data_IF_826769958609
#
_entry.id   IF_826769958609
#
_cell.length_a   1.000
_cell.length_b   1.000
_cell.length_c   1.000
_cell.angle_alpha   90.00
_cell.angle_beta   90.00
_cell.angle_gamma   90.00
#
_symmetry.space_group_name_H-M   'P 1'
#
loop_
_entity.id
_entity.type
_entity.pdbx_description
1 polymer ?
#
# COMPACT_ATOMS: atom_id res chain seq x y z
N UNK A 1 -1.50 7.44 -25.91
CA UNK A 1 0.03 7.89 -26.18
C UNK A 1 0.49 6.94 -25.97
N UNK A 2 1.47 6.61 -27.08
CA UNK A 2 2.97 5.46 -26.66
C UNK A 2 3.80 5.71 -26.71
N UNK A 3 5.11 5.47 -25.54
CA UNK A 3 6.35 6.28 -25.89
C UNK A 3 7.00 4.97 -25.06
N UNK A 4 8.43 5.59 -25.73
CA UNK A 4 9.63 4.37 -24.64
C UNK A 4 10.46 5.26 -23.31
N UNK A 5 10.18 4.77 -22.34
CA UNK A 5 11.34 5.41 -21.45
C UNK A 5 12.59 4.49 -21.75
N UNK A 6 14.02 5.03 -22.09
CA UNK A 6 15.27 4.21 -22.62
C UNK A 6 15.98 3.89 -22.00
N UNK A 7 16.64 2.92 -21.71
CA UNK A 7 18.07 2.87 -20.28
C UNK A 7 17.97 3.65 -19.42
N UNK A 8 16.80 3.02 -18.74
CA UNK A 8 16.46 3.77 -17.01
C UNK A 8 17.12 3.08 -16.17
N UNK A 9 17.73 3.63 -15.13
CA UNK A 9 17.76 2.89 -14.23
C UNK A 9 16.65 2.87 -13.01
N UNK A 10 16.70 1.40 -12.28
CA UNK A 10 15.61 0.95 -11.97
C UNK A 10 16.22 0.61 -10.36
N UNK A 11 15.25 0.94 -9.39
CA UNK A 11 15.94 0.39 -8.52
C UNK A 11 14.59 -0.54 -8.03
N UNK A 12 14.90 -1.94 -7.95
CA UNK A 12 13.92 -2.91 -7.33
C UNK A 12 14.53 -3.97 -6.51
N UNK A 13 13.89 -4.35 -5.13
CA UNK A 13 14.31 -5.69 -4.64
C UNK A 13 15.77 -5.62 -3.89
N UNK A 14 16.16 -3.94 -3.72
CA UNK A 14 17.46 -4.13 -3.35
C UNK A 14 18.53 -4.00 -4.29
N UNK A 15 17.94 -3.75 -5.54
CA UNK A 15 19.24 -4.03 -6.72
C UNK A 15 19.29 -2.98 -7.50
N UNK A 16 19.82 -2.33 -8.79
CA UNK A 16 19.44 -1.55 -9.66
C UNK A 16 20.11 -2.05 -10.66
N UNK A 17 19.11 -1.88 -11.67
CA UNK A 17 19.42 -2.23 -13.13
C UNK A 17 19.16 -1.82 -13.97
N UNK A 18 19.76 -1.29 -15.65
CA UNK A 18 18.97 -0.70 -16.74
C UNK A 18 18.30 -1.21 -17.07
N UNK A 19 16.69 -0.56 -17.69
CA UNK A 19 15.74 -1.38 -18.50
C UNK A 19 15.23 -0.05 -19.47
N UNK A 20 14.71 -1.20 -20.32
CA UNK A 20 13.46 -0.45 -21.36
C UNK A 20 12.08 -0.38 -21.02
N UNK A 21 11.18 0.53 -20.51
CA UNK A 21 10.02 0.60 -19.99
C UNK A 21 8.86 1.08 -21.83
N UNK A 22 7.90 0.34 -22.43
CA UNK A 22 7.32 0.58 -23.22
C UNK A 22 6.07 1.26 -23.15
N UNK A 23 5.72 2.66 -22.87
CA UNK A 23 4.16 2.96 -22.32
C UNK A 23 3.25 2.69 -23.43
N UNK A 24 1.86 2.22 -23.06
CA UNK A 24 1.06 2.20 -24.46
C UNK A 24 -0.16 2.17 -23.84
N UNK A 25 -0.97 3.48 -23.94
CA UNK A 25 -2.37 3.40 -23.27
C UNK A 25 -2.39 3.61 -21.74
N UNK A 26 -1.64 4.27 -21.11
CA UNK A 26 -1.45 4.13 -19.79
C UNK A 26 -1.12 3.12 -19.01
N UNK A 27 -0.61 2.24 -19.48
CA UNK A 27 0.12 0.99 -18.92
C UNK A 27 1.71 1.13 -19.74
N UNK A 28 2.53 -0.01 -18.44
CA UNK A 28 3.82 -0.09 -18.92
C UNK A 28 3.45 -1.74 -19.87
N UNK A 29 3.43 -1.29 -21.47
CA UNK A 29 3.33 -2.71 -22.25
C UNK A 29 4.45 -3.93 -22.30
N UNK A 30 5.42 -3.26 -22.15
CA UNK A 30 6.66 -3.97 -21.68
C UNK A 30 7.84 -3.49 -21.25
N UNK A 31 8.48 -4.70 -20.67
CA UNK A 31 9.48 -4.38 -19.38
C UNK A 31 10.69 -5.35 -20.67
N UNK A 32 11.65 -4.56 -20.55
CA UNK A 32 13.40 -5.08 -20.75
C UNK A 32 13.04 -5.73 -22.01
N UNK A 33 12.30 -4.97 -23.01
CA UNK A 33 12.19 -5.67 -24.31
C UNK A 33 13.62 -4.86 -25.09
N UNK A 34 13.83 -5.42 -26.04
CA UNK A 34 14.34 -4.59 -27.38
C UNK A 34 13.72 -3.53 -28.11
N UNK A 35 14.31 -2.37 -28.05
CA UNK A 35 13.25 -1.18 -28.44
C UNK A 35 13.79 -0.57 -29.69
N UNK A 36 14.99 -1.14 -30.63
CA UNK A 36 15.77 -0.32 -31.37
C UNK A 36 14.88 -0.56 -32.78
N UNK A 37 13.66 -1.43 -32.95
CA UNK A 37 12.70 -1.31 -34.20
C UNK A 37 11.77 -0.66 -33.72
N UNK A 38 11.22 -0.20 -32.80
CA UNK A 38 9.55 0.40 -32.11
C UNK A 38 10.03 2.27 -32.63
N UNK A 39 8.85 2.26 -33.22
CA UNK A 39 9.15 4.31 -33.77
C UNK A 39 8.19 4.91 -33.11
N UNK A 40 8.61 4.60 -31.35
CA UNK A 40 7.91 5.46 -30.47
C UNK A 40 8.34 6.70 -30.23
N UNK A 41 7.89 7.72 -29.60
CA UNK A 41 8.79 8.70 -28.93
C UNK A 41 9.61 8.31 -27.90
N UNK A 42 10.97 8.54 -27.61
CA UNK A 42 11.65 8.04 -26.78
C UNK A 42 12.17 9.22 -25.58
N UNK A 43 12.22 8.81 -24.36
CA UNK A 43 12.36 9.76 -22.92
C UNK A 43 13.87 9.17 -22.49
N UNK A 44 14.85 9.75 -22.54
CA UNK A 44 16.40 9.72 -21.92
C UNK A 44 16.15 10.35 -20.34
N UNK A 45 16.20 9.64 -19.46
CA UNK A 45 16.40 9.76 -17.98
C UNK A 45 17.34 9.55 -17.17
N UNK A 46 18.56 9.70 -18.16
CA UNK A 46 20.15 9.25 -17.70
C UNK A 46 20.35 9.96 -16.40
N UNK A 47 20.03 10.97 -15.88
CA UNK A 47 20.39 11.23 -14.91
C UNK A 47 19.46 10.58 -12.94
N UNK A 48 18.41 10.15 -13.58
CA UNK A 48 17.16 9.84 -12.63
C UNK A 48 17.01 7.81 -12.47
N UNK A 49 16.98 7.54 -11.26
CA UNK A 49 16.99 6.26 -10.80
C UNK A 49 15.34 6.48 -10.88
N UNK A 50 14.47 5.10 -11.38
CA UNK A 50 13.50 5.15 -11.10
C UNK A 50 12.80 4.22 -9.62
N UNK A 51 11.73 4.31 -9.67
CA UNK A 51 11.58 3.39 -8.26
C UNK A 51 9.70 3.34 -8.42
N UNK A 52 9.30 2.28 -7.67
CA UNK A 52 7.89 2.15 -7.74
C UNK A 52 7.09 3.29 -6.59
N UNK A 53 6.06 3.56 -7.29
CA UNK A 53 5.71 4.61 -6.04
C UNK A 53 5.35 3.89 -4.96
N UNK A 54 5.25 4.62 -3.91
CA UNK A 54 5.14 4.16 -2.49
C UNK A 54 3.51 4.13 -1.84
N UNK A 55 3.11 3.19 -0.72
CA UNK A 55 1.95 3.25 -0.07
C UNK A 55 2.61 2.96 1.38
N UNK A 56 1.63 4.19 1.44
CA UNK A 56 1.58 5.01 2.87
C UNK A 56 0.11 4.04 3.88
N UNK A 57 0.15 4.14 5.19
CA UNK A 57 -0.89 3.99 5.93
C UNK A 57 -1.15 5.80 5.93
N UNK A 58 -2.43 5.55 5.94
CA UNK A 58 -3.15 7.04 5.97
C UNK A 58 -3.97 7.34 7.34
N UNK A 59 -4.28 8.30 8.10
CA UNK A 59 -5.65 8.93 8.64
C UNK A 59 -6.84 9.85 8.10
N UNK A 60 -7.61 8.78 8.52
CA UNK A 60 -9.47 9.73 7.11
C UNK A 60 -9.96 10.57 8.33
N UNK A 61 -9.22 10.88 9.28
CA UNK A 61 -10.03 12.37 10.20
C UNK A 61 -8.92 13.03 9.65
N UNK A 62 -8.15 12.59 9.04
CA UNK A 62 -6.96 13.80 8.26
C UNK A 62 -7.44 14.45 7.11
N UNK A 63 -7.98 13.18 6.33
CA UNK A 63 -7.95 13.91 5.01
C UNK A 63 -9.70 14.24 4.74
N UNK A 64 -10.39 13.80 6.42
CA UNK A 64 -11.51 14.99 7.03
C UNK A 64 -11.46 16.17 7.37
N UNK A 65 -10.79 16.50 7.77
CA UNK A 65 -10.12 17.87 8.09
C UNK A 65 -9.36 18.52 7.30
N UNK A 66 -8.43 17.92 6.74
CA UNK A 66 -7.52 19.04 5.86
C UNK A 66 -8.06 18.79 4.45
N UNK A 67 -8.37 17.87 3.76
CA UNK A 67 -8.74 17.91 2.43
C UNK A 67 -7.35 17.90 1.77
N UNK A 68 -7.38 18.26 0.52
CA UNK A 68 -6.59 18.13 -0.77
C UNK A 68 -4.77 18.67 -0.07
N UNK A 69 -4.92 19.19 1.15
CA UNK A 69 -3.29 19.16 1.73
C UNK A 69 -2.37 18.18 2.42
N UNK A 70 -3.94 16.99 2.74
CA UNK A 70 -3.77 16.21 3.36
C UNK A 70 -2.92 15.11 2.23
N UNK A 71 -3.72 15.25 0.86
CA UNK A 71 -3.31 14.29 -0.15
C UNK A 71 -1.95 15.17 -0.92
N UNK A 72 -1.55 16.40 -0.60
CA UNK A 72 -0.38 16.45 -1.18
C UNK A 72 0.90 15.70 -0.12
N UNK A 73 0.85 16.39 1.03
CA UNK A 73 1.39 16.09 2.18
C UNK A 73 1.97 14.08 1.46
N UNK A 74 0.99 13.39 1.33
CA UNK A 74 0.90 11.66 1.27
C UNK A 74 1.71 11.80 -0.02
N UNK A 75 1.52 12.98 -0.97
CA UNK A 75 2.15 13.12 -2.61
C UNK A 75 3.95 12.95 -2.09
N UNK A 76 4.19 13.88 -1.03
CA UNK A 76 5.80 14.59 -0.75
C UNK A 76 6.42 13.79 -0.15
N UNK A 77 5.43 12.44 0.06
CA UNK A 77 6.41 10.94 0.91
C UNK A 77 6.55 10.02 -0.23
N UNK A 78 5.98 10.19 -1.84
CA UNK A 78 6.33 9.74 -2.96
C UNK A 78 5.10 8.75 -3.38
N UNK A 79 4.31 8.59 -2.16
CA UNK A 79 2.78 7.58 -2.35
C UNK A 79 2.07 8.28 -3.49
N UNK A 80 1.50 7.12 -3.93
CA UNK A 80 0.10 7.28 -4.46
C UNK A 80 -0.83 6.12 -4.42
N UNK A 81 -0.69 5.96 -3.24
CA UNK A 81 -1.84 5.08 -2.86
C UNK A 81 -1.77 5.11 -1.40
N UNK A 82 -3.02 4.72 -0.59
CA UNK A 82 -2.72 4.80 1.29
C UNK A 82 -3.74 3.84 1.58
N UNK A 83 -3.74 3.21 2.52
CA UNK A 83 -3.88 2.47 3.35
C UNK A 83 -4.92 3.41 4.20
N UNK A 84 -6.27 3.36 4.29
CA UNK A 84 -7.22 3.59 5.48
C UNK A 84 -7.69 2.96 6.23
N UNK A 85 -7.44 2.86 7.60
CA UNK A 85 -7.97 1.85 8.73
C UNK A 85 -9.39 2.95 9.12
N UNK A 86 -10.33 1.59 8.93
CA UNK A 86 -12.07 2.92 9.57
C UNK A 86 -11.67 2.11 10.89
N UNK A 87 -11.99 2.61 11.62
CA UNK A 87 -12.61 2.54 13.04
C UNK A 87 -13.88 2.27 13.33
N UNK A 88 -14.35 0.90 14.21
CA UNK A 88 -15.58 0.61 14.45
C UNK A 88 -15.42 -0.54 15.19
N UNK A 89 -16.36 0.14 16.19
CA UNK A 89 -16.50 -0.32 17.91
C UNK A 89 -17.19 -1.04 18.20
N UNK A 90 -18.42 -1.41 17.19
CA UNK A 90 -19.44 -2.45 17.65
C UNK A 90 -19.68 -2.99 16.18
N UNK A 91 -20.27 -4.38 16.35
CA UNK A 91 -20.51 -4.81 14.96
C UNK A 91 -21.37 -4.59 14.19
N UNK A 92 -22.40 -3.95 14.72
CA UNK A 92 -23.74 -2.98 13.83
C UNK A 92 -23.37 -2.02 13.10
N UNK A 93 -22.01 -1.40 13.29
CA UNK A 93 -21.10 -0.21 12.72
C UNK A 93 -20.25 -0.88 11.42
N UNK A 94 -20.64 -1.53 11.39
CA UNK A 94 -19.41 -2.49 10.27
C UNK A 94 -19.91 -1.90 8.83
N UNK A 95 -21.26 -2.22 8.35
CA UNK A 95 -21.66 -1.43 7.47
C UNK A 95 -21.80 0.07 7.17
N UNK A 96 -22.09 0.81 8.26
CA UNK A 96 -22.42 2.46 7.66
C UNK A 96 -21.19 2.92 8.25
N UNK A 97 -20.36 2.15 8.87
CA UNK A 97 -18.82 3.30 9.10
C UNK A 97 -17.82 3.05 7.58
N UNK A 98 -18.18 1.56 7.31
CA UNK A 98 -16.92 1.66 5.51
C UNK A 98 -17.83 1.86 4.61
N UNK A 99 -19.23 2.34 4.53
CA UNK A 99 -20.16 2.63 3.75
C UNK A 99 -19.57 4.58 3.87
N UNK A 100 -19.86 5.03 5.00
CA UNK A 100 -19.49 6.14 4.85
C UNK A 100 -18.22 6.75 4.70
N UNK A 101 -17.02 6.34 5.14
CA UNK A 101 -15.51 5.99 4.67
C UNK A 101 -15.51 6.38 2.93
N UNK A 102 -16.33 5.17 2.48
CA UNK A 102 -16.20 5.31 0.91
C UNK A 102 -16.95 6.23 0.11
N UNK A 103 -18.12 6.96 0.97
CA UNK A 103 -18.39 8.23 0.20
C UNK A 103 -17.57 9.50 0.44
N UNK A 104 -17.28 9.45 1.95
CA UNK A 104 -15.84 10.37 1.81
C UNK A 104 -14.71 10.06 0.62
N UNK A 105 -14.13 9.42 0.48
CA UNK A 105 -13.31 8.88 -0.21
C UNK A 105 -13.27 8.86 -1.62
N UNK A 106 -14.66 9.05 -2.22
CA UNK A 106 -15.21 9.13 -3.58
C UNK A 106 -14.16 10.24 -3.92
N UNK A 107 -13.97 11.54 -3.32
CA UNK A 107 -12.98 12.30 -3.73
C UNK A 107 -11.56 12.47 -3.52
N UNK A 108 -11.02 11.27 -2.88
CA UNK A 108 -9.44 11.57 -2.64
C UNK A 108 -8.52 11.20 -3.98
N UNK A 109 -7.71 12.23 -4.30
CA UNK A 109 -7.07 12.04 -5.53
C UNK A 109 -6.26 11.02 -6.26
N UNK A 110 -5.69 10.15 -4.88
CA UNK A 110 -5.00 8.75 -4.55
C UNK A 110 -5.66 7.49 -5.53
N UNK A 111 -5.39 6.63 -5.43
CA UNK A 111 -5.74 5.22 -4.94
C UNK A 111 -5.93 4.86 -3.35
N UNK A 112 -6.76 4.03 -2.91
CA UNK A 112 -6.41 3.78 -1.60
C UNK A 112 -6.95 2.16 -1.55
N UNK A 113 -6.70 1.56 -0.05
CA UNK A 113 -7.38 0.68 0.29
C UNK A 113 -8.06 0.81 1.61
N UNK A 114 -9.66 0.07 2.00
CA UNK A 114 -9.70 0.24 3.11
C UNK A 114 -9.55 -0.63 3.77
N UNK A 115 -9.04 -0.72 5.16
CA UNK A 115 -8.58 -1.63 6.29
C UNK A 115 -9.48 -1.02 7.27
N UNK A 116 -9.65 -2.63 8.17
CA UNK A 116 -10.83 -2.44 9.35
C UNK A 116 -9.94 -2.18 10.95
N UNK A 117 -10.11 -1.39 11.28
CA UNK A 117 -9.65 -1.08 12.67
C UNK A 117 -10.34 -1.52 14.01
N UNK A 118 -10.24 -2.39 14.87
CA UNK A 118 -11.29 -2.90 15.71
C UNK A 118 -10.52 -3.22 16.65
N UNK A 119 -11.41 -2.87 18.12
CA UNK A 119 -11.40 -3.56 19.41
C UNK A 119 -11.04 -4.59 19.42
N UNK A 120 -10.16 -5.79 20.24
CA UNK A 120 -9.84 -6.85 20.22
C UNK A 120 -11.37 -8.26 20.75
N UNK A 121 -12.17 -7.15 21.49
CA UNK A 121 -13.34 -7.51 21.67
C UNK A 121 -14.62 -7.91 20.68
N UNK A 122 -14.14 -7.10 19.62
CA UNK A 122 -14.99 -7.48 18.46
C UNK A 122 -14.50 -8.75 17.52
N UNK A 123 -13.40 -9.24 17.68
CA UNK A 123 -12.73 -10.33 17.38
C UNK A 123 -13.70 -11.75 16.84
N UNK A 124 -14.71 -11.83 16.07
CA UNK A 124 -15.86 -12.58 15.52
C UNK A 124 -15.70 -12.96 13.98
N UNK A 125 -16.39 -13.75 14.04
CA UNK A 125 -16.62 -14.63 12.45
C UNK A 125 -17.08 -13.90 11.65
N UNK A 126 -18.38 -13.03 12.52
CA UNK A 126 -19.52 -12.23 11.77
C UNK A 126 -18.31 -11.13 11.00
N UNK A 127 -17.24 -10.12 11.52
CA UNK A 127 -16.49 -9.85 10.88
C UNK A 127 -15.31 -9.70 9.97
N UNK A 128 -15.04 -11.00 10.23
CA UNK A 128 -14.20 -11.61 9.22
C UNK A 128 -15.10 -12.17 7.81
N UNK A 129 -16.19 -12.39 8.40
CA UNK A 129 -17.43 -12.71 6.96
C UNK A 129 -17.56 -11.52 6.39
N UNK A 130 -17.46 -10.25 6.85
CA UNK A 130 -17.89 -8.98 6.39
C UNK A 130 -16.22 -8.42 5.71
N UNK A 131 -15.32 -8.60 6.28
CA UNK A 131 -14.35 -8.55 5.35
C UNK A 131 -14.38 -9.02 3.99
N UNK A 132 -14.36 -10.40 4.12
CA UNK A 132 -14.30 -11.34 2.49
C UNK A 132 -15.25 -10.77 1.71
N UNK A 133 -17.05 -10.75 2.12
CA UNK A 133 -17.72 -10.04 1.24
C UNK A 133 -16.86 -8.50 0.72
N UNK A 134 -16.61 -8.01 1.36
CA UNK A 134 -16.78 -6.61 1.44
C UNK A 134 -14.88 -6.38 0.33
N UNK A 135 -14.07 -7.58 0.29
CA UNK A 135 -12.82 -7.49 -0.30
C UNK A 135 -12.00 -6.34 0.72
N UNK A 136 -11.96 -6.46 1.99
CA UNK A 136 -10.91 -5.83 2.92
C UNK A 136 -9.86 -6.80 3.45
N UNK A 137 -8.74 -6.59 2.89
CA UNK A 137 -7.86 -7.43 3.04
C UNK A 137 -7.43 -7.65 4.31
N UNK A 138 -7.34 -6.67 5.03
CA UNK A 138 -6.51 -6.75 6.50
C UNK A 138 -7.69 -6.10 8.04
N UNK A 139 -7.46 -6.33 9.08
CA UNK A 139 -8.17 -5.42 9.90
C UNK A 139 -6.73 -5.10 10.88
N UNK A 140 -6.76 -4.45 11.71
CA UNK A 140 -5.81 -3.89 12.48
C UNK A 140 -6.99 -4.66 13.92
N UNK A 141 -6.33 -4.79 14.94
CA UNK A 141 -6.66 -5.17 16.09
C UNK A 141 -5.90 -4.31 17.19
N UNK A 142 -7.29 -3.54 17.85
CA UNK A 142 -6.47 -2.89 19.16
C UNK A 142 -6.14 -3.59 20.34
N UNK A 143 -5.20 -3.89 20.89
CA UNK A 143 -5.23 -4.96 21.67
C UNK A 143 -4.60 -4.17 23.22
N UNK A 144 -5.55 -4.79 24.13
CA UNK A 144 -5.53 -4.45 25.04
C UNK A 144 -4.47 -5.13 26.16
N UNK A 145 -5.03 -6.52 25.99
CA UNK A 145 -4.01 -7.07 26.72
C UNK A 145 -4.27 -8.75 25.75
N UNK A 146 -2.90 -9.30 25.29
CA UNK A 146 -2.40 -10.45 24.79
C UNK A 146 -3.49 -11.49 25.22
N UNK A 147 -3.60 -11.66 26.27
CA UNK A 147 -4.23 -12.91 27.61
C UNK A 147 -5.52 -13.15 26.78
N UNK A 148 -6.22 -11.88 26.87
CA UNK A 148 -7.74 -11.93 26.16
C UNK A 148 -7.98 -12.42 24.67
N UNK A 149 -6.65 -12.29 23.93
CA UNK A 149 -6.69 -12.74 22.60
C UNK A 149 -6.47 -14.43 22.66
N UNK A 150 -5.53 -15.21 23.36
CA UNK A 150 -6.03 -16.33 23.71
C UNK A 150 -6.80 -17.21 23.78
N UNK A 151 -8.35 -16.46 24.50
CA UNK A 151 -9.26 -16.41 24.26
C UNK A 151 -10.47 -16.93 23.29
N UNK A 152 -9.78 -16.03 22.41
CA UNK A 152 -10.99 -16.49 21.05
C UNK A 152 -10.49 -17.54 20.26
N UNK A 153 -11.87 -17.60 19.47
CA UNK A 153 -11.72 -18.96 19.20
C UNK A 153 -11.40 -19.11 18.26
N UNK A 154 -10.02 -18.99 17.98
CA UNK A 154 -9.12 -19.46 16.79
C UNK A 154 -9.29 -20.10 15.10
N UNK A 155 -10.01 -21.61 15.39
CA UNK A 155 -10.28 -22.20 14.99
C UNK A 155 -11.36 -21.73 14.19
N UNK A 156 -12.81 -21.14 14.79
CA UNK A 156 -13.75 -20.66 14.13
C UNK A 156 -13.26 -19.83 12.82
N UNK A 157 -12.34 -18.71 13.55
CA UNK A 157 -12.20 -17.54 13.18
C UNK A 157 -11.48 -18.15 11.49
N UNK A 158 -10.23 -18.77 11.83
CA UNK A 158 -9.96 -19.34 10.63
C UNK A 158 -10.44 -20.04 9.33
N UNK A 159 -11.86 -20.84 9.84
CA UNK A 159 -12.81 -21.75 9.21
C UNK A 159 -13.40 -20.27 8.39
N UNK A 160 -13.66 -19.19 9.01
CA UNK A 160 -14.51 -17.85 8.15
C UNK A 160 -13.32 -17.56 7.58
N UNK A 161 -12.39 -17.21 7.40
CA UNK A 161 -11.27 -16.60 6.68
C UNK A 161 -11.12 -17.47 5.63
N UNK A 162 -11.27 -19.22 5.39
CA UNK A 162 -11.14 -19.51 4.28
C UNK A 162 -11.56 -18.95 3.06
N UNK A 163 -11.05 -19.14 2.08
CA UNK A 163 -9.78 -19.19 1.03
C UNK A 163 -9.48 -18.02 1.40
N UNK A 164 -10.21 -16.46 1.33
CA UNK A 164 -9.80 -14.84 1.76
C UNK A 164 -8.78 -14.88 2.21
N UNK A 165 -7.55 -15.30 2.83
CA UNK A 165 -6.24 -15.09 3.95
C UNK A 165 -6.10 -14.04 4.29
N UNK A 166 -7.28 -13.32 5.28
CA UNK A 166 -7.43 -12.18 5.75
C UNK A 166 -6.48 -11.67 6.60
N UNK A 167 -5.16 -11.28 6.91
CA UNK A 167 -4.12 -10.44 7.27
C UNK A 167 -4.84 -9.61 8.61
N UNK A 168 -4.31 -10.25 10.25
CA UNK A 168 -4.29 -9.36 10.65
C UNK A 168 -2.86 -8.57 11.62
N UNK A 169 -3.30 -7.49 12.13
CA UNK A 169 -1.93 -6.76 12.00
C UNK A 169 -2.34 -6.17 13.65
N UNK A 170 -1.68 -6.21 14.81
CA UNK A 170 -1.12 -5.58 16.45
C UNK A 170 -1.45 -4.19 16.28
N UNK A 171 -1.79 -3.61 17.14
CA UNK A 171 -1.83 -2.30 17.60
C UNK A 171 -2.12 -1.87 19.09
N UNK A 172 -1.20 -2.22 19.98
CA UNK A 172 -0.97 -2.43 21.44
C UNK A 172 -1.34 -0.99 21.86
N UNK A 173 -2.32 -0.86 22.61
CA UNK A 173 -2.44 0.32 23.70
C UNK A 173 -1.21 0.60 24.78
N UNK A 174 -0.35 -0.31 25.05
CA UNK A 174 0.42 -0.69 25.24
C UNK A 174 1.52 -1.40 24.91
N UNK A 175 2.55 -1.45 24.18
CA UNK A 175 3.30 -1.86 23.90
C UNK A 175 4.40 -2.42 24.45
N UNK A 176 4.91 -3.85 24.98
CA UNK A 176 6.05 -4.59 25.20
C UNK A 176 6.64 -5.28 24.60
N UNK A 177 7.89 -5.54 24.15
CA UNK A 177 8.15 -6.80 23.72
C UNK A 177 7.60 -8.49 24.10
N UNK A 178 7.48 -8.14 25.11
CA UNK A 178 6.73 -9.61 25.69
C UNK A 178 5.22 -9.89 25.25
N UNK A 179 4.46 -8.77 24.88
CA UNK A 179 2.91 -9.16 24.49
C UNK A 179 3.59 -9.28 22.75
N UNK A 180 4.26 -8.52 21.86
CA UNK A 180 4.51 -8.67 20.42
C UNK A 180 5.08 -10.00 20.50
N UNK A 181 6.05 -10.93 21.25
CA UNK A 181 6.17 -12.22 21.15
C UNK A 181 5.51 -12.95 20.87
N UNK A 182 4.46 -12.92 22.11
CA UNK A 182 2.58 -13.42 22.45
C UNK A 182 1.77 -13.82 20.94
N UNK A 183 1.93 -12.21 20.54
CA UNK A 183 1.39 -12.11 19.55
C UNK A 183 2.22 -12.89 18.14
N UNK A 184 3.16 -13.04 17.97
CA UNK A 184 3.91 -13.47 16.81
C UNK A 184 2.74 -14.94 17.24
N UNK A 185 3.70 -15.98 18.44
CA UNK A 185 3.41 -16.89 18.48
C UNK A 185 2.17 -17.58 18.50
N UNK A 186 1.46 -17.00 19.14
CA UNK A 186 -0.14 -17.30 18.74
C UNK A 186 -0.70 -17.25 17.71
N UNK A 187 -0.38 -16.47 16.72
CA UNK A 187 -1.34 -16.35 15.46
C UNK A 187 -0.48 -17.36 14.39
N UNK A 188 0.96 -17.61 14.51
CA UNK A 188 1.95 -17.95 13.77
C UNK A 188 1.33 -20.16 14.77
N UNK A 189 0.97 -20.05 15.48
CA UNK A 189 0.55 -21.33 15.89
C UNK A 189 -0.68 -21.75 15.33
N UNK A 190 -1.43 -20.86 15.29
CA UNK A 190 -2.90 -20.98 14.36
C UNK A 190 -2.56 -21.05 13.29
N UNK A 191 -1.53 -20.44 12.36
CA UNK A 191 -1.19 -20.78 10.95
C UNK A 191 -2.03 -19.27 10.40
N UNK A 192 -2.33 -18.05 11.11
CA UNK A 192 -3.15 -17.43 10.79
C UNK A 192 -1.92 -16.10 10.05
N UNK A 193 -2.64 -15.74 8.81
CA UNK A 193 -1.96 -14.20 8.07
C UNK A 193 -1.82 -13.29 8.88
N UNK A 194 -0.51 -12.60 9.53
CA UNK A 194 -0.66 -11.65 10.57
C UNK A 194 0.84 -10.69 10.27
N UNK A 195 0.92 -9.27 10.72
CA UNK A 195 2.41 -8.79 10.90
C UNK A 195 2.84 -9.02 11.97
N UNK A 196 4.43 -9.33 12.43
CA UNK A 196 4.82 -9.04 13.17
C UNK A 196 4.97 -7.83 14.50
N UNK A 197 4.47 -6.59 13.55
CA UNK A 197 4.68 -5.30 14.16
C UNK A 197 3.60 -4.50 13.78
N UNK A 198 3.34 -3.82 14.39
CA UNK A 198 1.78 -2.42 14.24
C UNK A 198 2.45 -1.82 13.25
N UNK A 199 1.89 -0.99 12.22
CA UNK A 199 1.75 0.12 11.50
C UNK A 199 2.02 1.32 11.59
N UNK A 200 3.04 1.91 10.98
CA UNK A 200 3.43 3.02 11.30
C UNK A 200 2.86 4.42 10.61
N UNK A 201 2.11 4.97 11.49
CA UNK A 201 1.66 6.59 9.98
C UNK A 201 2.49 6.93 9.32
N UNK A 202 2.59 7.66 8.25
CA UNK A 202 3.36 8.38 7.24
C UNK A 202 4.88 7.11 6.86
N UNK A 203 4.89 6.20 7.37
CA UNK A 203 5.78 5.16 6.65
C UNK A 203 5.49 4.14 5.69
N UNK A 204 6.26 3.97 4.34
CA UNK A 204 5.93 3.31 3.47
C UNK A 204 5.60 1.70 3.76
N UNK A 205 4.66 1.21 3.28
CA UNK A 205 4.49 -0.26 3.27
C UNK A 205 5.68 -1.07 2.66
N UNK A 206 6.22 -1.64 3.25
CA UNK A 206 7.43 -2.40 2.38
C UNK A 206 6.73 -3.60 1.38
N UNK A 207 7.24 -4.23 0.31
CA UNK A 207 6.86 -5.24 -0.37
C UNK A 207 6.10 -6.52 0.11
N UNK A 208 7.00 -6.85 1.36
CA UNK A 208 6.34 -7.71 2.12
C UNK A 208 5.05 -7.63 2.26
N UNK A 209 5.06 -6.15 3.29
CA UNK A 209 3.64 -5.92 3.56
C UNK A 209 2.48 -5.90 2.58
N UNK A 210 3.24 -5.36 1.41
CA UNK A 210 2.11 -5.60 0.25
C UNK A 210 1.82 -6.41 -0.43
N UNK A 211 2.63 -7.35 -0.40
CA UNK A 211 2.25 -9.40 -0.92
C UNK A 211 1.18 -9.76 0.55
N UNK A 212 1.48 -9.71 1.67
CA UNK A 212 0.45 -10.01 2.84
C UNK A 212 -1.04 -9.72 2.22
N UNK A 213 -1.04 -7.89 2.09
CA UNK A 213 -2.23 -7.74 2.41
C UNK A 213 -2.40 -7.85 1.04
N UNK A 214 -2.46 -8.48 -0.48
CA UNK A 214 -2.62 -8.48 -1.69
C UNK A 214 -3.05 -7.28 -2.56
N UNK A 215 -1.74 -6.23 -1.79
CA UNK A 215 -2.07 -4.88 -2.66
C UNK A 215 -0.96 -5.02 -3.55
N UNK A 216 0.29 -5.78 -3.22
CA UNK A 216 1.55 -6.64 -4.26
C UNK A 216 0.56 -7.93 -5.14
N UNK A 217 0.80 -7.82 -6.81
CA UNK A 217 1.86 -6.48 -7.77
C UNK A 217 0.89 -5.79 -7.82
N UNK A 218 -0.45 -4.91 -7.71
CA UNK A 218 -1.16 -4.12 -8.14
C UNK A 218 -0.38 -2.63 -7.92
N UNK A 219 0.50 -2.52 -6.73
CA UNK A 219 1.16 -1.44 -6.27
C UNK A 219 2.65 -2.16 -5.93
N UNK A 220 3.29 -1.10 -5.67
CA UNK A 220 4.98 -1.72 -5.37
C UNK A 220 5.62 -2.31 -6.22
N UNK A 221 5.31 -2.08 -7.55
CA UNK A 221 5.78 -2.49 -8.25
C UNK A 221 5.76 -2.38 -9.78
N UNK A 222 7.37 -1.96 -10.63
CA UNK A 222 7.13 -1.85 -12.21
C UNK A 222 6.91 -2.93 -13.03
N UNK A 223 6.22 -3.20 -13.69
CA UNK A 223 6.11 -4.39 -14.20
C UNK A 223 5.27 -4.58 -16.09
N UNK A 224 5.57 -5.42 -16.47
CA UNK A 224 4.52 -5.65 -18.05
C UNK A 224 2.88 -5.38 -17.37
N UNK A 225 1.95 -4.74 -18.01
CA UNK A 225 0.71 -5.03 -17.51
C UNK A 225 0.45 -4.28 -16.79
N UNK A 226 1.04 -3.47 -16.14
CA UNK A 226 1.08 -2.74 -14.91
C UNK A 226 0.91 -1.49 -15.47
N UNK A 227 0.31 -0.51 -14.36
CA UNK A 227 0.03 1.13 -14.22
C UNK A 227 1.00 1.66 -14.50
N UNK A 228 1.34 2.67 -14.82
CA UNK A 228 2.40 3.96 -14.68
C UNK A 228 2.79 4.97 -14.31
N UNK A 229 2.53 4.30 -12.49
CA UNK A 229 2.96 5.24 -11.61
C UNK A 229 4.26 4.76 -11.11
N UNK A 230 5.25 5.59 -10.32
CA UNK A 230 6.45 5.79 -10.26
C UNK A 230 6.84 6.81 -9.91
N UNK A 231 8.56 7.13 -9.28
CA UNK A 231 8.90 8.38 -8.54
C UNK A 231 10.15 7.75 -9.00
N UNK A 232 10.70 9.65 -9.82
CA UNK A 232 11.88 9.71 -10.44
C UNK A 232 12.84 10.06 -9.01
N UNK A 233 14.01 9.66 -8.65
CA UNK A 233 14.95 10.30 -7.72
C UNK A 233 15.96 10.95 -8.60
N UNK A 234 17.18 11.78 -8.15
CA UNK A 234 18.24 11.68 -8.60
C UNK A 234 19.04 10.87 -8.51
N UNK A 235 20.04 10.96 -9.60
CA UNK A 235 21.53 9.91 -9.42
C UNK A 235 21.78 9.85 -7.93
N UNK A 236 22.45 8.73 -7.15
CA UNK A 236 23.17 8.91 -6.01
C UNK A 236 23.56 7.56 -6.23
N UNK A 237 24.62 7.84 -4.99
CA UNK A 237 25.50 6.39 -4.68
C UNK A 237 24.16 5.20 -4.32
N UNK A 238 24.83 4.13 -4.61
CA UNK A 238 23.80 3.24 -3.99
C UNK A 238 23.46 3.07 -2.87
N UNK A 239 24.87 3.02 -1.87
CA UNK A 239 24.86 3.49 -0.48
C UNK A 239 24.14 3.62 -0.19
N UNK A 240 23.23 5.27 -0.69
CA UNK A 240 22.34 6.09 -0.01
C UNK A 240 21.10 5.70 -0.10
N UNK A 241 20.25 4.68 -0.83
CA UNK A 241 19.46 4.04 -1.20
C UNK A 241 19.26 3.37 -0.15
N UNK A 242 20.08 2.47 -0.35
CA UNK A 242 19.87 1.18 1.00
C UNK A 242 20.02 1.32 2.64
N UNK A 243 21.01 2.44 2.96
CA UNK A 243 21.11 2.89 4.34
C UNK A 243 19.73 4.01 4.78
N UNK A 244 19.03 4.48 4.25
CA UNK A 244 18.35 5.54 4.81
C UNK A 244 16.66 5.92 3.98
N UNK A 245 15.93 4.96 4.41
CA UNK A 245 14.40 4.60 4.14
C UNK A 245 14.14 6.00 4.09
N UNK A 246 14.11 6.64 5.20
CA UNK A 246 13.69 8.05 5.63
C UNK A 246 14.29 9.19 5.04
N UNK A 247 14.96 9.20 4.26
CA UNK A 247 15.67 10.38 3.62
C UNK A 247 15.75 10.05 2.01
N UNK A 248 14.86 9.31 1.38
CA UNK A 248 14.93 9.44 -0.22
C UNK A 248 13.98 10.63 -0.82
N UNK A 249 12.86 10.65 0.35
CA UNK A 249 11.53 10.87 0.10
C UNK A 249 12.03 12.52 -0.56
N UNK A 250 12.78 13.21 0.47
CA UNK A 250 13.53 14.94 0.25
C UNK A 250 13.91 14.86 -1.80
N UNK A 251 14.26 13.66 -2.21
CA UNK A 251 15.41 13.77 -3.13
C UNK A 251 14.50 13.07 -4.73
N UNK A 252 13.36 12.86 -4.21
CA UNK A 252 12.32 12.84 -5.18
C UNK A 252 11.54 13.84 -5.93
N UNK A 253 12.06 13.89 -7.45
CA UNK A 253 11.84 15.24 -8.24
C UNK A 253 10.68 15.17 -8.91
N UNK A 254 10.08 14.23 -9.19
CA UNK A 254 8.92 14.21 -9.60
C UNK A 254 8.36 12.83 -9.57
N UNK A 255 6.99 12.34 -9.34
CA UNK A 255 6.07 11.23 -8.82
C UNK A 255 5.20 10.87 -10.33
N UNK A 256 4.67 10.28 -10.72
CA UNK A 256 4.23 10.52 -12.15
C UNK A 256 2.99 8.97 -11.24
N UNK A 257 1.67 9.69 -11.48
CA UNK A 257 0.45 8.22 -11.17
C UNK A 257 -0.25 8.85 -12.30
N UNK A 258 -0.61 7.19 -12.49
CA UNK A 258 -1.33 6.76 -13.88
C UNK A 258 -1.08 7.26 -15.01
N UNK A 259 0.12 7.77 -15.39
CA UNK A 259 0.57 8.51 -16.41
C UNK A 259 0.65 10.05 -16.36
N UNK A 260 0.58 10.55 -15.28
CA UNK A 260 0.14 11.69 -15.52
C UNK A 260 1.06 12.42 -14.14
N UNK A 261 1.97 13.27 -14.17
CA UNK A 261 2.85 13.75 -13.46
C UNK A 261 2.39 14.71 -12.49
N UNK A 262 2.40 14.36 -11.35
CA UNK A 262 1.42 14.78 -10.18
C UNK A 262 2.58 15.55 -9.16
N UNK A 263 3.30 15.15 -8.87
CA UNK A 263 4.71 15.80 -8.16
C UNK A 263 5.61 16.39 -9.43
N UNK A 264 6.25 17.77 -9.10
CA UNK A 264 7.54 18.43 -9.75
C UNK A 264 7.94 19.41 -8.39
N UNK A 265 9.31 18.43 -7.78
CA UNK A 265 10.08 19.02 -6.80
C UNK A 265 9.03 18.88 -5.63
N UNK A 266 8.71 20.17 -4.54
CA UNK A 266 7.94 20.61 -4.04
C UNK A 266 6.55 20.64 -4.40
N UNK A 267 5.95 20.76 -5.52
CA UNK A 267 4.88 21.55 -6.16
C UNK A 267 4.02 19.97 -6.41
N UNK A 268 3.20 19.81 -5.92
CA UNK A 268 1.92 19.03 -6.06
C UNK A 268 0.73 19.50 -6.82
N UNK A 269 0.55 18.79 -7.54
CA UNK A 269 -1.09 18.83 -8.57
C UNK A 269 -1.75 17.69 -8.27
N UNK A 270 -3.04 17.81 -8.48
CA UNK A 270 -3.69 16.36 -9.05
C UNK A 270 -4.22 16.80 -10.21
N UNK A 271 -4.65 15.61 -10.89
CA UNK A 271 -5.11 15.45 -12.31
C UNK A 271 -6.83 15.97 -12.43
N UNK A 272 -7.55 15.64 -13.28
CA UNK A 272 -8.94 15.83 -13.02
C UNK A 272 -9.18 14.83 -13.10
N UNK A 273 -8.92 13.35 -12.34
CA UNK A 273 -9.43 12.11 -11.87
C UNK A 273 -9.25 12.11 -10.65
N UNK A 274 -10.22 10.85 -9.81
CA UNK A 274 -9.88 10.56 -8.69
C UNK A 274 -9.31 9.78 -8.75
N UNK A 275 -8.94 9.55 -7.43
CA UNK A 275 -8.11 7.70 -7.46
C UNK A 275 -9.62 6.73 -6.89
N UNK A 276 -9.08 5.55 -7.08
CA UNK A 276 -9.96 4.50 -7.10
C UNK A 276 -9.96 3.66 -5.61
N UNK A 277 -10.54 2.83 -5.41
CA UNK A 277 -10.86 1.78 -3.94
C UNK A 277 -9.79 0.57 -4.62
N UNK A 278 -8.76 0.06 -4.42
CA UNK A 278 -8.27 -1.04 -4.30
C UNK A 278 -8.74 -1.98 -3.92
N UNK A 279 -9.95 -2.76 -4.34
CA UNK A 279 -10.64 -4.32 -3.60
C UNK A 279 -9.98 -5.62 -4.14
N UNK A 280 -9.26 -5.98 -3.05
CA UNK A 280 -8.74 -6.95 -2.66
C UNK A 280 -9.37 -8.14 -2.84
N UNK A 281 -9.21 -8.69 -3.74
CA UNK A 281 -9.81 -10.72 -3.94
C UNK A 281 -9.42 -11.26 -2.89
N UNK A 282 -7.86 -11.67 -3.38
CA UNK A 282 -6.94 -12.42 -3.07
C UNK A 282 -5.72 -11.90 -2.21
N UNK A 283 -5.80 -11.80 -1.00
CA UNK A 283 -4.98 -11.63 0.08
C UNK A 283 -4.01 -12.62 0.34
N UNK A 284 -2.74 -11.95 0.18
CA UNK A 284 -1.58 -13.07 0.76
C UNK A 284 -1.15 -14.59 -0.56
N UNK A 285 -1.79 -14.22 -1.56
CA UNK A 285 -1.46 -14.90 -2.90
C UNK A 285 -0.05 -15.11 -3.48
N UNK A 286 0.38 -13.69 -3.18
CA UNK A 286 2.18 -14.09 -3.44
C UNK A 286 3.04 -14.38 -2.13
N UNK A 287 3.01 -15.18 -1.02
CA UNK A 287 3.31 -14.87 0.10
C UNK A 287 4.43 -16.15 0.11
#
# INVERSE_FOLDING_TARGET
LSYIIEKIALYENANMHVTNLVVKNNTIYSRDTNVDRMKFIRLHLDKHIMIASETVLGNIEQWKNDGIEYAKEVVLLGATTVVFPIDVQFVYQLHSNVEEARELLKGFPLDYVIVLRIPQSMMKQEVVRYCRKHSISAVIITIKDVSEIKQISWSWIKDAIFPYRLVFIPQFLESDEHQLRLWRQLLSREKISHFSLPFSYHRSLSKDELKKMGVYPFKGIIRSGGEVSYNLIKEMNQKCLIYNEETYYDKIELTIFKNEVIRVGNLVTFPSFTGKELKIKVPGYFQ
#
